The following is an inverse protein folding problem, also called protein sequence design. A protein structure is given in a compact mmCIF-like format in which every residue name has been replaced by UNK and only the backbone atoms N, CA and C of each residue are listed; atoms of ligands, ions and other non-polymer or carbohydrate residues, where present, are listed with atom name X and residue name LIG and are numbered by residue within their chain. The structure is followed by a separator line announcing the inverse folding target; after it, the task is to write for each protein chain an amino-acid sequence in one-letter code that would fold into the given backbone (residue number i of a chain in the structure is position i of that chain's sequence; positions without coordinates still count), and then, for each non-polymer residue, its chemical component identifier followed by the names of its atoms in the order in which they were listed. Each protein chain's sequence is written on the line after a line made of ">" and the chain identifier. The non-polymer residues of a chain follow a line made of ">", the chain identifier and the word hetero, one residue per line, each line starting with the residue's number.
data_IF_252977245541
#
_entry.id   IF_252977245541
#
_cell.length_a   1.000
_cell.length_b   1.000
_cell.length_c   1.000
_cell.angle_alpha   90.00
_cell.angle_beta   90.00
_cell.angle_gamma   90.00
#
_symmetry.space_group_name_H-M   'P 1'
#
loop_
_entity.id
_entity.type
_entity.pdbx_description
1 polymer ?
#
# COMPACT_ATOMS: atom_id res chain seq x y z
N UNK A 1 -6.85 12.32 -2.23
CA UNK A 1 -6.27 11.10 -2.74
C UNK A 1 -4.62 11.38 -1.47
N UNK A 2 -4.67 9.81 -1.34
CA UNK A 2 -3.62 9.64 -0.65
C UNK A 2 -2.44 9.96 -1.47
N UNK A 3 -1.29 10.16 -0.48
CA UNK A 3 -0.28 10.26 -1.52
C UNK A 3 1.10 10.08 -0.27
N UNK A 4 2.07 9.17 -1.11
CA UNK A 4 3.08 8.67 0.05
C UNK A 4 4.76 9.42 -1.09
N UNK A 5 5.58 9.37 0.07
CA UNK A 5 6.75 9.49 -0.65
C UNK A 5 7.92 8.41 -1.46
N UNK A 6 9.18 8.58 -2.23
CA UNK A 6 9.52 7.39 -2.34
C UNK A 6 10.37 6.90 -1.67
N UNK A 7 10.19 7.48 -0.19
CA UNK A 7 11.29 7.90 0.79
C UNK A 7 11.06 7.01 1.63
N UNK A 8 9.40 6.98 1.72
CA UNK A 8 8.11 6.26 2.67
C UNK A 8 8.26 4.55 2.19
N UNK A 9 7.97 4.48 1.09
CA UNK A 9 8.22 3.44 0.60
C UNK A 9 9.83 2.53 0.43
N UNK A 10 10.78 3.30 0.19
CA UNK A 10 12.09 2.63 0.30
C UNK A 10 12.32 1.71 1.52
N UNK A 11 12.43 3.36 2.76
CA UNK A 11 12.47 2.35 4.22
C UNK A 11 11.48 1.63 4.61
N UNK A 12 10.37 1.82 4.24
CA UNK A 12 9.28 0.90 5.03
C UNK A 12 9.25 -0.79 4.31
N UNK A 13 9.51 -0.73 3.19
CA UNK A 13 10.10 -1.69 1.94
C UNK A 13 11.33 -2.53 1.49
N UNK A 14 12.52 -1.62 2.30
CA UNK A 14 13.52 -2.30 1.73
C UNK A 14 14.09 -3.48 1.74
N UNK A 15 13.57 -3.98 3.05
CA UNK A 15 14.37 -5.68 2.61
C UNK A 15 13.07 -6.24 2.43
N UNK A 16 12.03 -6.54 2.80
CA UNK A 16 10.98 -7.07 1.81
C UNK A 16 11.32 -7.19 0.32
N UNK A 17 11.48 -5.91 -0.51
CA UNK A 17 11.53 -5.85 -2.15
C UNK A 17 13.00 -6.12 -2.23
N UNK A 18 13.88 -6.37 -1.30
CA UNK A 18 15.31 -6.43 -1.19
C UNK A 18 15.92 -5.61 -1.72
N UNK A 19 15.31 -3.68 -1.91
CA UNK A 19 16.22 -2.56 -2.61
C UNK A 19 17.31 -2.09 -2.03
N UNK A 20 18.10 -1.44 -3.06
CA UNK A 20 19.21 -0.88 -2.62
C UNK A 20 18.89 0.66 -3.90
N UNK A 21 19.46 1.93 -3.28
CA UNK A 21 19.22 2.77 -3.96
C UNK A 21 20.52 3.19 -4.50
N UNK A 22 20.09 3.79 -5.93
CA UNK A 22 21.48 3.79 -7.44
C UNK A 22 21.58 5.51 -7.06
N UNK A 23 20.27 6.23 -7.08
CA UNK A 23 20.68 7.46 -7.42
C UNK A 23 20.98 8.26 -6.19
N UNK A 24 21.60 9.56 -6.03
CA UNK A 24 21.48 10.41 -4.76
C UNK A 24 20.27 10.37 -3.70
N UNK A 25 20.13 10.03 -2.59
CA UNK A 25 19.59 10.13 -1.50
C UNK A 25 18.27 11.11 -1.56
N UNK A 26 19.02 12.65 -2.02
CA UNK A 26 17.59 13.79 -2.16
C UNK A 26 16.45 13.31 -3.13
N UNK A 27 17.10 12.31 -4.33
CA UNK A 27 15.77 12.19 -5.37
C UNK A 27 14.84 11.40 -4.81
N UNK A 28 14.74 10.89 -3.47
CA UNK A 28 13.74 10.41 -2.89
C UNK A 28 12.69 10.93 -2.61
N UNK A 29 12.91 12.21 -2.42
CA UNK A 29 11.78 13.07 -2.10
C UNK A 29 10.43 13.49 -2.93
N UNK A 30 10.22 12.69 -4.36
CA UNK A 30 9.26 12.46 -4.99
C UNK A 30 8.45 11.85 -4.59
N UNK A 31 7.08 12.18 -5.23
CA UNK A 31 5.66 11.58 -4.36
C UNK A 31 5.07 10.56 -5.13
N UNK A 32 4.69 9.11 -5.08
CA UNK A 32 3.88 8.68 -5.68
C UNK A 32 2.46 9.14 -5.16
N UNK A 33 1.50 8.64 -6.27
CA UNK A 33 0.12 9.38 -6.13
C UNK A 33 -0.54 7.86 -6.76
N UNK A 34 -0.13 7.23 -7.40
CA UNK A 34 -0.89 5.76 -7.99
C UNK A 34 -0.16 4.72 -7.73
N UNK A 35 -1.47 4.00 -7.57
CA UNK A 35 -1.07 2.42 -7.11
C UNK A 35 -0.88 1.02 -8.13
N UNK A 36 -0.58 1.89 -9.27
CA UNK A 36 -0.16 1.12 -10.34
C UNK A 36 1.47 1.09 -10.54
N UNK A 37 1.64 -0.31 -11.68
CA UNK A 37 2.81 -0.47 -11.94
C UNK A 37 2.96 -0.43 -13.45
N UNK A 38 4.05 0.30 -14.22
CA UNK A 38 4.28 0.16 -15.68
C UNK A 38 5.33 -0.28 -15.92
N UNK A 39 5.58 -0.82 -17.12
CA UNK A 39 6.59 -1.42 -17.82
C UNK A 39 6.48 -0.73 -19.17
N UNK A 40 7.85 0.40 -18.93
CA UNK A 40 7.73 1.32 -19.94
C UNK A 40 8.03 0.81 -21.18
N UNK A 41 8.19 -0.58 -21.64
CA UNK A 41 8.46 -1.28 -22.84
C UNK A 41 8.44 -0.29 -24.04
N UNK A 42 7.42 -0.02 -24.88
CA UNK A 42 6.13 0.70 -25.90
C UNK A 42 7.53 1.98 -25.79
N UNK A 43 7.29 3.03 -24.41
CA UNK A 43 7.97 4.25 -24.56
C UNK A 43 9.05 4.04 -24.73
N UNK A 44 9.91 3.08 -24.24
CA UNK A 44 11.10 3.22 -24.39
C UNK A 44 11.57 3.19 -26.54
N UNK A 45 10.67 2.20 -27.24
CA UNK A 45 10.64 3.17 -28.36
C UNK A 45 10.33 3.94 -28.90
N UNK A 46 9.76 4.86 -28.38
CA UNK A 46 9.44 6.17 -28.14
C UNK A 46 7.63 6.12 -28.64
N UNK A 47 7.05 5.67 -28.45
CA UNK A 47 5.94 5.68 -28.37
C UNK A 47 5.63 5.99 -26.59
N UNK A 48 4.99 7.50 -26.52
CA UNK A 48 4.76 8.20 -25.71
C UNK A 48 3.04 8.65 -25.07
N UNK A 49 2.24 8.56 -25.96
CA UNK A 49 0.72 8.77 -26.23
C UNK A 49 -0.04 8.21 -24.75
N UNK A 50 0.42 6.75 -24.50
CA UNK A 50 -0.24 6.42 -23.92
C UNK A 50 0.61 5.92 -22.44
N UNK A 51 1.53 6.57 -22.37
CA UNK A 51 2.17 6.38 -20.95
C UNK A 51 1.88 7.14 -20.04
N UNK A 52 2.01 6.24 -18.75
CA UNK A 52 1.31 6.55 -17.34
C UNK A 52 2.89 6.82 -16.54
N UNK A 53 2.64 7.96 -16.69
CA UNK A 53 3.64 8.65 -15.89
C UNK A 53 4.14 8.64 -14.69
N UNK A 54 2.22 8.84 -14.13
CA UNK A 54 2.51 8.84 -12.30
C UNK A 54 2.07 7.77 -11.14
N UNK A 55 3.07 6.74 -11.80
CA UNK A 55 3.08 5.07 -11.32
C UNK A 55 4.56 4.95 -11.57
N UNK A 56 5.17 3.94 -10.54
CA UNK A 56 6.52 3.72 -10.72
C UNK A 56 6.70 2.97 -11.91
N UNK A 57 8.00 2.91 -12.24
CA UNK A 57 8.29 2.40 -13.66
C UNK A 57 9.10 1.27 -13.46
N UNK A 58 8.73 -0.26 -13.64
CA UNK A 58 9.69 -1.15 -13.78
C UNK A 58 10.20 -1.11 -14.85
N UNK A 59 11.25 -1.98 -14.48
CA UNK A 59 12.69 -2.03 -15.54
C UNK A 59 12.86 -3.65 -15.35
N UNK A 60 12.80 -4.56 -15.66
CA UNK A 60 13.03 -6.03 -16.31
C UNK A 60 14.15 -6.41 -16.90
N UNK A 61 14.34 -7.25 -17.73
CA UNK A 61 15.59 -7.33 -18.61
C UNK A 61 15.45 -7.51 -19.95
N UNK A 62 13.60 -7.24 -20.45
CA UNK A 62 13.56 -6.63 -21.59
C UNK A 62 13.97 -5.37 -22.20
N UNK A 63 13.50 -4.27 -20.50
CA UNK A 63 14.01 -3.21 -20.97
C UNK A 63 15.19 -2.30 -21.14
N UNK A 64 15.56 -3.03 -19.95
CA UNK A 64 17.36 -3.08 -20.02
C UNK A 64 18.12 -3.52 -21.16
N UNK A 65 18.10 -4.64 -21.44
CA UNK A 65 18.81 -5.16 -22.81
C UNK A 65 18.17 -4.34 -23.79
N UNK A 66 17.08 -3.79 -24.38
CA UNK A 66 16.43 -3.01 -25.51
C UNK A 66 17.62 -2.00 -25.18
N UNK A 67 17.43 -0.87 -23.95
CA UNK A 67 18.57 0.51 -24.04
C UNK A 67 19.68 -0.11 -24.16
N UNK A 68 20.49 -1.61 -23.80
CA UNK A 68 21.75 -1.72 -24.26
C UNK A 68 22.08 -2.42 -25.78
N UNK A 69 21.02 -1.93 -26.38
CA UNK A 69 21.10 -1.90 -28.17
C UNK A 69 21.18 -0.92 -28.94
N UNK A 70 20.82 -0.03 -27.88
CA UNK A 70 20.78 1.60 -28.63
C UNK A 70 22.25 1.86 -28.38
N UNK A 71 22.37 2.85 -29.60
CA UNK A 71 23.76 4.25 -29.81
C UNK A 71 23.48 4.66 -28.28
N UNK A 72 24.30 4.79 -27.38
CA UNK A 72 24.30 6.12 -26.45
C UNK A 72 23.25 7.16 -26.55
N UNK A 73 23.39 8.45 -27.51
CA UNK A 73 22.99 9.23 -27.88
C UNK A 73 21.40 9.12 -27.99
N UNK A 74 21.18 8.36 -28.68
CA UNK A 74 19.80 7.43 -28.54
C UNK A 74 19.21 7.13 -27.75
N UNK A 75 20.16 6.49 -27.19
CA UNK A 75 19.60 5.48 -25.72
C UNK A 75 18.93 6.80 -24.33
N UNK A 76 20.33 8.18 -24.26
CA UNK A 76 19.93 9.03 -23.83
C UNK A 76 18.77 10.13 -23.88
N UNK A 77 18.86 10.13 -25.50
CA UNK A 77 17.15 11.03 -25.78
C UNK A 77 16.14 10.36 -25.47
N UNK A 78 15.91 8.87 -25.47
CA UNK A 78 14.55 7.87 -25.03
C UNK A 78 14.36 8.57 -23.60
N UNK A 79 15.55 7.83 -22.48
CA UNK A 79 15.61 8.51 -21.14
C UNK A 79 15.02 9.55 -21.20
N UNK A 80 15.46 10.61 -21.23
CA UNK A 80 15.30 11.77 -21.01
C UNK A 80 13.93 12.52 -21.39
N UNK A 81 13.26 11.99 -22.36
CA UNK A 81 12.10 12.37 -22.83
C UNK A 81 11.10 11.30 -21.43
N UNK A 82 11.51 10.35 -21.61
CA UNK A 82 10.49 9.54 -20.29
C UNK A 82 10.69 10.45 -19.08
N UNK A 83 12.12 10.85 -18.59
CA UNK A 83 12.27 11.26 -17.25
C UNK A 83 11.50 12.97 -17.15
N UNK A 84 11.21 13.41 -18.41
CA UNK A 84 10.82 14.76 -18.58
C UNK A 84 9.11 14.90 -18.26
N UNK A 85 8.49 13.35 -18.38
CA UNK A 85 7.27 12.95 -17.82
C UNK A 85 6.85 13.22 -16.61
N UNK A 86 8.14 13.23 -15.58
CA UNK A 86 8.25 13.76 -14.12
C UNK A 86 7.33 12.25 -13.41
N UNK A 87 8.61 11.34 -13.49
CA UNK A 87 7.99 10.21 -13.39
C UNK A 87 8.41 9.76 -11.77
N UNK A 88 7.77 9.22 -10.95
CA UNK A 88 8.00 9.32 -9.58
C UNK A 88 9.31 7.84 -8.95
N UNK A 89 9.58 7.03 -9.69
CA UNK A 89 10.28 6.63 -9.13
C UNK A 89 10.83 5.21 -10.84
N UNK A 90 11.97 4.89 -10.53
CA UNK A 90 12.06 3.68 -11.54
C UNK A 90 12.84 2.69 -10.75
N UNK A 91 12.08 1.37 -10.89
CA UNK A 91 12.86 0.36 -10.00
C UNK A 91 13.19 -1.10 -10.85
N UNK A 92 14.78 -0.97 -10.70
CA UNK A 92 15.33 -1.93 -11.81
C UNK A 92 15.39 -3.40 -11.15
N UNK A 93 15.15 -4.49 -11.98
CA UNK A 93 14.71 -5.95 -11.25
C UNK A 93 15.89 -6.48 -11.20
N UNK A 94 16.31 -7.93 -11.06
CA UNK A 94 17.45 -8.95 -10.97
C UNK A 94 18.51 -8.47 -10.84
N UNK A 95 19.17 -7.46 -10.08
CA UNK A 95 20.21 -6.92 -9.87
C UNK A 95 20.95 -6.46 -10.93
N UNK A 96 19.96 -6.14 -12.23
CA UNK A 96 20.45 -5.17 -13.42
C UNK A 96 20.93 -3.98 -12.89
N UNK A 97 21.70 -3.41 -13.91
CA UNK A 97 22.02 -2.03 -13.67
C UNK A 97 21.92 -1.14 -14.95
N UNK A 98 21.73 0.17 -14.88
CA UNK A 98 22.05 1.03 -16.24
C UNK A 98 23.33 1.26 -16.28
N UNK A 99 23.97 1.88 -17.08
CA UNK A 99 24.99 2.46 -17.56
C UNK A 99 24.88 3.79 -16.68
N UNK A 100 26.16 3.97 -17.07
CA UNK A 100 26.44 5.71 -15.83
C UNK A 100 26.18 6.54 -16.43
N UNK A 101 25.71 7.18 -17.46
CA UNK A 101 25.18 8.25 -18.31
C UNK A 101 23.81 7.60 -17.92
N UNK A 102 22.57 7.21 -17.46
CA UNK A 102 21.48 7.48 -17.60
C UNK A 102 21.21 7.58 -15.74
N UNK A 103 22.10 6.86 -14.39
CA UNK A 103 22.04 7.50 -13.39
C UNK A 103 22.80 8.55 -13.50
N UNK A 104 23.77 9.36 -14.17
CA UNK A 104 23.86 11.07 -14.00
C UNK A 104 22.44 11.93 -14.64
N UNK A 105 21.99 11.03 -15.67
CA UNK A 105 20.59 11.85 -15.98
C UNK A 105 19.70 12.05 -15.11
N UNK A 106 19.26 10.88 -14.27
CA UNK A 106 18.69 10.82 -13.36
C UNK A 106 18.60 11.67 -11.90
N UNK A 107 20.05 11.90 -11.83
CA UNK A 107 20.44 12.15 -10.56
C UNK A 107 20.19 14.10 -11.11
N UNK A 108 20.64 14.55 -12.33
CA UNK A 108 20.21 15.55 -12.76
C UNK A 108 18.73 16.28 -13.22
N UNK A 109 17.85 15.16 -13.13
CA UNK A 109 16.80 15.23 -13.48
C UNK A 109 15.80 15.06 -11.49
N UNK A 110 16.15 14.65 -11.27
CA UNK A 110 15.75 14.47 -9.75
C UNK A 110 14.82 13.36 -9.71
N UNK A 111 14.93 12.24 -10.82
CA UNK A 111 14.46 11.04 -10.77
C UNK A 111 15.15 9.86 -9.42
N UNK A 112 14.57 9.24 -9.01
CA UNK A 112 15.31 8.15 -8.01
C UNK A 112 14.94 6.89 -8.84
N UNK A 113 15.95 6.52 -8.71
CA UNK A 113 16.49 4.95 -8.88
C UNK A 113 16.50 3.81 -7.87
N UNK A 114 15.96 2.88 -8.25
CA UNK A 114 16.22 1.97 -7.18
C UNK A 114 16.37 0.71 -7.79
N UNK A 115 17.32 -0.36 -7.25
CA UNK A 115 17.44 -1.71 -7.56
C UNK A 115 17.08 -2.74 -6.87
N UNK A 116 16.42 -4.10 -7.41
CA UNK A 116 15.95 -4.95 -6.75
C UNK A 116 16.74 -6.13 -7.14
N UNK A 117 17.10 -6.92 -6.22
CA UNK A 117 17.45 -8.69 -6.65
C UNK A 117 16.49 -9.06 -6.98
N UNK A 118 15.20 -9.17 -6.87
CA UNK A 118 14.27 -10.00 -6.84
C UNK A 118 14.17 -9.97 -8.78
N UNK A 119 13.10 -10.95 -9.26
CA UNK A 119 13.02 -11.38 -10.18
C UNK A 119 11.58 -10.58 -10.41
N UNK A 120 11.68 -9.80 -12.14
CA UNK A 120 10.19 -8.70 -12.32
C UNK A 120 9.29 -9.20 -11.89
N UNK A 121 8.79 -10.49 -12.31
CA UNK A 121 7.59 -11.17 -11.37
C UNK A 121 7.14 -11.33 -10.17
N UNK A 122 7.82 -11.77 -9.35
CA UNK A 122 8.15 -11.42 -7.44
C UNK A 122 8.11 -9.96 -6.91
N UNK A 123 8.93 -9.19 -7.77
CA UNK A 123 9.14 -7.52 -7.47
C UNK A 123 7.35 -6.67 -7.64
N UNK A 124 6.47 -6.74 -8.88
CA UNK A 124 5.26 -6.74 -9.87
C UNK A 124 4.32 -7.44 -8.24
N UNK A 125 4.01 -8.34 -7.91
CA UNK A 125 3.71 -8.69 -7.08
C UNK A 125 3.39 -8.24 -5.34
N UNK A 126 4.95 -8.29 -5.28
CA UNK A 126 5.14 -7.55 -4.16
C UNK A 126 4.57 -6.02 -3.78
N UNK A 127 5.39 -5.22 -5.12
CA UNK A 127 4.93 -4.15 -5.22
C UNK A 127 3.15 -3.98 -5.01
N UNK A 128 2.64 -4.99 -5.92
CA UNK A 128 1.40 -4.25 -6.06
C UNK A 128 -0.03 -4.41 -4.83
N UNK A 129 0.75 -5.79 -3.88
CA UNK A 129 -0.02 -5.63 -2.94
C UNK A 129 0.39 -4.68 -1.57
N UNK A 130 1.30 -4.33 -1.45
CA UNK A 130 1.83 -2.74 -1.23
C UNK A 130 1.32 -2.24 -1.12
N UNK A 131 1.08 -1.15 -2.41
CA UNK A 131 0.31 -0.25 -2.94
C UNK A 131 -1.26 -0.44 -3.33
N UNK A 132 -2.16 -1.45 -3.11
CA UNK A 132 -3.18 -1.69 -3.01
C UNK A 132 -3.32 -1.67 -1.38
N UNK A 133 -2.49 -1.92 -0.70
CA UNK A 133 -2.71 -1.82 1.08
C UNK A 133 -2.47 -0.32 0.84
N UNK A 134 -1.01 0.62 0.64
CA UNK A 134 -1.36 1.87 0.78
C UNK A 134 -2.70 2.93 0.15
N UNK A 135 -2.88 2.32 -0.88
CA UNK A 135 -4.32 3.16 -0.91
C UNK A 135 -5.26 3.00 -1.33
N UNK A 136 -5.87 1.30 -0.70
CA UNK A 136 -7.03 1.19 -0.76
C UNK A 136 -7.99 2.42 0.19
N UNK A 137 -9.12 2.63 -0.87
CA UNK A 137 -10.02 3.23 -0.48
C UNK A 137 -10.95 2.96 0.94
N UNK A 138 -10.48 4.27 2.33
CA UNK A 138 -11.08 4.13 3.13
C UNK A 138 -12.30 4.48 3.36
N UNK A 139 -12.97 4.51 4.88
CA UNK A 139 -14.16 4.93 5.17
C UNK A 139 -14.31 4.69 7.02
N UNK A 140 -14.25 5.63 7.36
CA UNK A 140 -14.61 5.43 9.04
C UNK A 140 -15.79 5.69 9.33
N UNK A 141 -16.82 4.98 9.78
CA UNK A 141 -18.33 5.15 10.32
C UNK A 141 -18.49 4.62 11.82
N UNK A 142 -19.43 5.40 12.77
CA UNK A 142 -20.08 5.09 13.33
C UNK A 142 -20.98 3.51 13.69
N UNK A 143 -20.01 2.21 14.53
CA UNK A 143 -20.59 1.10 14.13
C UNK A 143 -19.92 0.38 15.57
N UNK A 144 -20.39 -0.92 15.40
CA UNK A 144 -19.65 -2.21 16.26
C UNK A 144 -19.29 -3.17 15.22
N UNK A 145 -18.34 -3.67 15.43
CA UNK A 145 -17.48 -4.88 14.58
C UNK A 145 -17.40 -6.18 15.43
N UNK A 146 -18.05 -7.14 15.28
CA UNK A 146 -17.87 -8.06 15.90
C UNK A 146 -17.50 -9.62 15.03
N UNK A 147 -16.87 -10.32 15.40
CA UNK A 147 -16.38 -11.69 14.61
C UNK A 147 -17.77 -13.32 15.32
N UNK A 148 -18.07 -13.64 14.52
CA UNK A 148 -19.34 -14.49 15.31
C UNK A 148 -19.50 -15.53 14.01
N UNK A 149 -19.33 -16.74 14.98
CA UNK A 149 -19.10 -17.88 14.14
C UNK A 149 -18.17 -18.08 12.77
N UNK A 150 -17.33 -17.22 12.61
CA UNK A 150 -16.19 -16.52 11.73
C UNK A 150 -16.75 -15.94 10.46
N UNK A 151 -17.79 -15.53 10.95
CA UNK A 151 -18.82 -13.56 10.21
C UNK A 151 -18.22 -13.03 10.89
N UNK A 152 -17.59 -12.01 10.03
CA UNK A 152 -18.00 -10.67 10.20
C UNK A 152 -19.33 -10.04 10.22
N UNK A 153 -19.71 -9.37 11.50
CA UNK A 153 -20.96 -8.73 11.58
C UNK A 153 -20.70 -7.29 11.99
N UNK A 154 -21.11 -6.20 11.23
CA UNK A 154 -21.30 -4.81 11.26
C UNK A 154 -22.62 -4.09 12.15
N UNK A 155 -22.42 -4.26 13.53
CA UNK A 155 -23.74 -3.58 14.16
C UNK A 155 -23.96 -2.37 13.79
N UNK A 156 -24.74 -1.83 13.13
CA UNK A 156 -25.24 -0.36 13.01
C UNK A 156 -26.79 0.13 13.83
N UNK A 157 -27.12 1.60 14.04
CA UNK A 157 -27.74 1.90 14.48
C UNK A 157 -27.60 3.04 15.17
N UNK A 158 -28.74 3.77 15.40
CA UNK A 158 -28.91 5.27 16.21
C UNK A 158 -27.82 5.36 17.66
N UNK A 159 -26.95 6.71 18.03
CA UNK A 159 -26.42 6.21 19.20
C UNK A 159 -27.15 5.57 20.21
N UNK A 160 -26.27 5.05 21.64
CA UNK A 160 -27.15 4.44 22.91
C UNK A 160 -28.60 3.66 22.15
N UNK A 161 -28.46 2.96 21.05
CA UNK A 161 -29.52 1.99 21.15
C UNK A 161 -28.86 0.55 21.84
N UNK A 162 -27.66 0.09 22.17
CA UNK A 162 -27.18 -0.72 23.06
C UNK A 162 -26.57 -1.80 22.04
N UNK A 163 -25.63 -1.42 20.91
CA UNK A 163 -24.98 -1.76 19.65
C UNK A 163 -23.39 -2.58 20.52
N UNK A 164 -23.28 -1.45 21.36
CA UNK A 164 -21.85 -1.96 22.53
C UNK A 164 -22.07 -3.07 23.60
N UNK A 165 -23.58 -3.15 24.33
CA UNK A 165 -23.88 -4.20 24.91
C UNK A 165 -24.08 -5.48 24.49
N UNK A 166 -24.97 -5.17 23.17
CA UNK A 166 -24.84 -6.40 22.81
C UNK A 166 -23.74 -6.43 22.07
N UNK A 167 -22.64 -6.03 21.69
CA UNK A 167 -21.53 -6.91 20.99
C UNK A 167 -20.59 -7.71 22.80
N UNK A 168 -20.72 -7.01 23.77
CA UNK A 168 -19.95 -7.78 24.79
C UNK A 168 -20.54 -9.00 25.34
N UNK A 169 -22.42 -9.09 25.35
CA UNK A 169 -23.07 -10.09 25.43
C UNK A 169 -22.66 -11.09 24.21
N UNK A 170 -22.00 -11.04 23.39
CA UNK A 170 -21.92 -12.05 22.13
C UNK A 170 -20.26 -12.33 22.10
N UNK A 171 -18.93 -11.36 22.80
CA UNK A 171 -17.82 -12.10 23.55
C UNK A 171 -18.17 -12.80 24.52
N UNK A 172 -19.02 -12.06 25.63
CA UNK A 172 -19.11 -13.72 26.59
C UNK A 172 -19.77 -14.37 26.54
N UNK A 173 -20.49 -14.63 25.32
CA UNK A 173 -20.98 -15.97 24.55
C UNK A 173 -19.59 -16.69 23.64
N UNK A 174 -18.82 -16.12 23.99
CA UNK A 174 -17.53 -16.81 23.15
C UNK A 174 -16.97 -15.99 21.98
N UNK A 175 -17.73 -15.06 21.11
CA UNK A 175 -17.21 -14.36 20.38
C UNK A 175 -16.03 -13.34 20.43
N UNK A 176 -16.04 -12.74 19.01
CA UNK A 176 -14.84 -11.77 19.27
C UNK A 176 -14.99 -10.46 18.95
N UNK A 177 -14.48 -9.41 19.75
CA UNK A 177 -14.94 -7.67 19.11
C UNK A 177 -13.76 -7.72 18.31
N UNK A 178 -14.25 -6.52 17.10
CA UNK A 178 -13.24 -6.25 16.29
C UNK A 178 -13.20 -4.97 16.54
N UNK A 179 -13.89 -3.94 16.80
CA UNK A 179 -13.96 -2.81 17.63
C UNK A 179 -14.79 -2.18 17.99
N UNK A 180 -14.84 -1.43 18.68
CA UNK A 180 -16.38 -0.53 18.79
C UNK A 180 -16.66 0.81 18.59
N UNK A 181 -17.68 1.58 18.70
CA UNK A 181 -17.76 2.70 18.11
C UNK A 181 -17.27 3.58 16.84
N UNK A 182 -16.31 3.61 16.77
CA UNK A 182 -15.44 3.82 15.30
C UNK A 182 -14.55 2.96 14.33
N UNK A 183 -15.43 1.97 13.41
CA UNK A 183 -14.94 1.48 12.52
C UNK A 183 -14.24 1.77 11.23
N UNK A 184 -12.72 2.01 10.97
CA UNK A 184 -12.61 1.99 9.63
C UNK A 184 -12.61 1.08 8.59
N UNK A 185 -13.77 1.10 7.44
CA UNK A 185 -13.88 0.20 6.47
C UNK A 185 -12.68 0.36 5.19
N UNK A 186 -12.33 -0.17 4.43
CA UNK A 186 -11.27 -0.64 3.35
C UNK A 186 -11.88 -1.62 2.43
N UNK A 187 -11.87 -0.55 1.08
CA UNK A 187 -11.96 -1.93 0.20
C UNK A 187 -10.61 -2.42 -0.32
N UNK A 188 -10.69 -4.11 -0.07
CA UNK A 188 -9.59 -4.34 -0.85
C UNK A 188 -9.95 -5.92 -1.16
N UNK A 189 -9.31 -6.00 -2.39
CA UNK A 189 -9.72 -7.12 -3.27
C UNK A 189 -11.44 -7.06 -3.66
N UNK A 190 -12.13 -6.03 -3.99
CA UNK A 190 -13.46 -6.34 -3.52
C UNK A 190 -14.16 -6.21 -2.59
N UNK A 191 -13.41 -7.01 -1.37
CA UNK A 191 -13.81 -7.32 0.15
C UNK A 191 -13.87 -5.80 1.12
N UNK A 192 -14.79 -5.89 1.81
CA UNK A 192 -14.57 -5.47 3.12
C UNK A 192 -14.13 -5.65 4.30
N UNK A 193 -12.99 -4.66 4.88
CA UNK A 193 -12.20 -4.94 5.72
C UNK A 193 -12.60 -3.76 6.30
N UNK A 194 -13.27 -4.68 7.54
CA UNK A 194 -13.27 -3.62 9.08
C UNK A 194 -12.38 -3.63 9.83
N UNK A 195 -12.42 -2.57 10.74
CA UNK A 195 -11.02 -2.38 11.94
C UNK A 195 -11.27 -1.22 12.84
N UNK A 196 -10.56 -1.55 13.66
CA UNK A 196 -10.99 0.14 15.01
C UNK A 196 -10.57 0.99 14.22
N UNK A 197 -10.64 2.10 14.34
CA UNK A 197 -10.28 3.27 14.00
C UNK A 197 -9.20 3.54 15.13
N UNK A 198 -9.54 3.41 16.75
CA UNK A 198 -8.74 3.77 17.52
C UNK A 198 -7.45 2.70 17.85
N UNK A 199 -6.48 2.76 17.90
CA UNK A 199 -5.25 2.02 18.29
C UNK A 199 -5.29 1.01 19.14
N UNK A 200 -6.44 1.17 20.34
CA UNK A 200 -6.88 1.16 21.59
C UNK A 200 -7.96 -0.14 21.20
N UNK A 201 -8.19 -0.87 20.43
CA UNK A 201 -8.92 -1.30 19.56
C UNK A 201 -9.79 -2.53 20.31
N UNK A 202 -9.40 -2.86 21.49
CA UNK A 202 -9.70 -3.57 22.64
C UNK A 202 -10.86 -3.16 23.85
N UNK A 203 -10.92 -1.45 23.65
CA UNK A 203 -11.59 -0.52 24.53
C UNK A 203 -12.99 -0.70 24.22
N UNK A 204 -14.27 -0.47 24.78
CA UNK A 204 -15.19 -0.03 24.57
C UNK A 204 -16.21 0.44 25.65
N UNK A 205 -17.09 1.73 25.23
CA UNK A 205 -17.52 2.57 26.23
C UNK A 205 -18.84 1.97 26.57
N UNK A 206 -19.38 1.29 27.98
CA UNK A 206 -20.49 0.71 28.40
C UNK A 206 -21.37 1.53 29.39
N UNK A 207 -22.32 2.03 28.88
CA UNK A 207 -23.41 2.78 29.82
C UNK A 207 -23.32 2.11 31.02
N UNK A 208 -23.05 2.98 32.34
CA UNK A 208 -23.45 2.38 33.80
C UNK A 208 -21.81 1.75 34.39
N UNK A 209 -21.30 1.22 33.02
CA UNK A 209 -20.32 1.00 33.65
C UNK A 209 -18.66 1.72 33.33
N UNK A 210 -18.89 2.15 32.26
CA UNK A 210 -17.56 2.84 31.81
C UNK A 210 -16.85 2.43 30.93
N UNK A 211 -15.84 2.61 30.64
CA UNK A 211 -14.62 1.86 29.95
C UNK A 211 -14.25 1.04 30.38
N UNK A 212 -14.73 -0.17 29.61
CA UNK A 212 -14.02 -1.55 30.05
C UNK A 212 -12.85 -2.05 28.83
N UNK A 213 -12.15 -3.02 29.16
CA UNK A 213 -11.19 -3.64 28.36
C UNK A 213 -11.70 -5.18 28.06
N UNK A 214 -12.09 -4.82 26.46
CA UNK A 214 -11.65 -6.57 26.37
C UNK A 214 -10.94 -7.48 26.20
N UNK A 215 -9.78 -7.39 25.74
CA UNK A 215 -8.74 -8.11 25.96
C UNK A 215 -8.20 -8.39 27.75
N UNK A 216 -8.44 -7.44 28.66
CA UNK A 216 -7.75 -7.61 29.63
C UNK A 216 -9.52 -8.24 30.59
N UNK A 217 -10.26 -8.61 29.94
CA UNK A 217 -11.43 -9.22 30.92
C UNK A 217 -11.40 -11.07 30.34
N UNK A 218 -11.52 -10.76 29.26
CA UNK A 218 -12.12 -12.02 28.20
C UNK A 218 -11.13 -12.53 27.32
N UNK A 219 -9.73 -12.04 27.56
CA UNK A 219 -8.31 -12.66 26.74
C UNK A 219 -8.02 -12.55 25.46
N UNK A 220 -6.87 -12.28 24.80
CA UNK A 220 -6.63 -11.72 23.85
C UNK A 220 -7.31 -12.76 22.08
N UNK A 221 -7.79 -13.64 22.41
CA UNK A 221 -8.52 -14.74 21.92
C UNK A 221 -9.88 -14.02 21.23
N UNK A 222 -10.38 -13.07 22.46
CA UNK A 222 -11.80 -12.60 22.04
C UNK A 222 -11.59 -11.45 21.25
N UNK A 223 -9.98 -10.79 21.30
CA UNK A 223 -10.23 -9.65 20.34
C UNK A 223 -9.39 -9.99 18.73
N UNK A 224 -9.58 -9.40 17.67
CA UNK A 224 -9.64 -9.13 16.30
C UNK A 224 -8.92 -7.97 15.92
N UNK A 225 -7.90 -8.32 15.42
CA UNK A 225 -7.23 -6.42 14.90
C UNK A 225 -8.18 -6.04 13.31
N UNK A 226 -8.38 -6.74 12.92
CA UNK A 226 -9.59 -6.87 11.68
C UNK A 226 -9.71 -7.77 11.37
N UNK A 227 -11.13 -7.54 10.57
CA UNK A 227 -12.12 -9.16 10.20
C UNK A 227 -13.14 -8.44 8.41
N UNK A 228 -13.41 -9.25 7.68
CA UNK A 228 -14.04 -8.77 6.44
C UNK A 228 -15.56 -8.54 7.11
N UNK A 229 -16.17 -8.03 6.13
CA UNK A 229 -17.58 -8.07 6.79
C UNK A 229 -18.64 -8.15 5.68
N UNK A 230 -18.87 -8.94 6.46
CA UNK A 230 -19.96 -10.20 5.85
C UNK A 230 -21.22 -9.74 5.69
N UNK A 231 -21.93 -8.92 7.30
CA UNK A 231 -23.56 -8.70 7.45
C UNK A 231 -22.86 -7.69 7.85
N UNK A 232 -24.64 -6.60 7.81
CA UNK A 232 -24.42 -5.57 8.55
C UNK A 232 -25.94 -5.50 9.57
#
# INVERSE_FOLDING_TARGET
>A
MKVITIRELFETKKKDLALSLVTEPETLNKKLSSQFINRPGLALAGYLDVFFSDCLQVFGEVEVRYLQTLPEELMLERMRRIFQMDIPCIIITKGLTFPPSIEYLANDLNIPILSSRLSTAQLIQLLNRYLLDVFALEKTIHATLVEVFSLGILLTGKSGIGKSECALDLIHRGHSLVGDDLITIRLIDDKLIGKSSRDLGSFMEIRGVGFVNVERMFGIERVRKQKEIDLQ
#
